data_IF_113117273689
#
_entry.id   IF_113117273689
#
_cell.length_a   1.000
_cell.length_b   1.000
_cell.length_c   1.000
_cell.angle_alpha   90.00
_cell.angle_beta   90.00
_cell.angle_gamma   90.00
#
_symmetry.space_group_name_H-M   'P 1'
#
loop_
_entity.id
_entity.type
_entity.pdbx_description
1 polymer ?
#
# COMPACT_ATOMS: atom_id res chain seq x y z
N UNK A 1 2.85 5.49 -2.31
CA UNK A 1 1.26 5.23 -2.77
C UNK A 1 0.50 6.28 -2.04
N UNK A 2 -0.04 7.49 -3.02
CA UNK A 2 -0.69 8.41 -2.96
C UNK A 2 -2.28 7.26 -3.17
N UNK A 3 -2.85 7.54 -1.78
CA UNK A 3 -4.26 7.17 -1.91
C UNK A 3 -4.97 7.96 -1.69
N UNK A 4 -5.91 8.44 -2.90
CA UNK A 4 -7.46 9.73 -2.54
C UNK A 4 -7.55 8.94 -1.48
N UNK A 5 -7.51 9.63 -0.11
CA UNK A 5 -7.94 8.84 1.19
C UNK A 5 -9.29 7.89 0.61
N UNK A 6 -8.55 6.81 0.73
CA UNK A 6 -9.36 5.25 -0.06
C UNK A 6 -8.92 4.66 1.56
N UNK A 7 -9.92 3.80 1.91
CA UNK A 7 -9.55 2.18 2.02
C UNK A 7 -8.78 1.53 1.21
N UNK A 8 -7.22 1.57 1.39
CA UNK A 8 -6.28 0.69 0.45
C UNK A 8 -6.67 -0.89 1.04
N UNK A 9 -8.40 -1.08 0.51
CA UNK A 9 -8.30 -2.70 0.86
C UNK A 9 -7.54 -3.36 -0.46
N UNK A 10 -6.54 -3.94 1.24
CA UNK A 10 -5.65 -5.27 0.91
C UNK A 10 -6.26 -6.23 0.49
N UNK A 11 -6.32 -6.83 -0.47
CA UNK A 11 -7.06 -8.61 -0.15
C UNK A 11 -5.75 -9.11 -1.03
N UNK A 12 -5.23 -10.52 -0.10
CA UNK A 12 -5.08 -12.15 -0.64
C UNK A 12 -6.20 -12.72 -0.27
N UNK A 13 -7.78 -12.38 -0.59
CA UNK A 13 -8.97 -13.32 -0.69
C UNK A 13 -9.33 -12.72 0.44
N UNK A 14 -9.13 -12.16 1.57
CA UNK A 14 -9.66 -11.44 2.62
C UNK A 14 -9.12 -10.08 2.73
N UNK A 15 -10.06 -9.45 3.35
CA UNK A 15 -9.26 -7.73 3.71
C UNK A 15 -8.42 -7.90 4.58
N UNK A 16 -7.53 -7.28 4.51
CA UNK A 16 -6.23 -6.86 5.27
C UNK A 16 -6.17 -5.79 6.30
N UNK A 17 -7.53 -4.74 5.77
CA UNK A 17 -7.82 -3.67 6.08
C UNK A 17 -7.52 -2.47 5.64
N UNK A 18 -7.64 -1.34 6.57
CA UNK A 18 -8.15 0.03 5.48
C UNK A 18 -7.38 1.45 6.50
N UNK A 19 -6.78 1.98 5.78
CA UNK A 19 -5.81 3.17 5.69
C UNK A 19 -6.05 4.24 5.09
N UNK A 20 -6.15 5.31 5.47
CA UNK A 20 -7.02 6.72 5.04
C UNK A 20 -5.71 7.64 4.79
N UNK A 21 -5.24 8.19 3.59
CA UNK A 21 -3.98 9.00 3.70
C UNK A 21 -4.29 10.52 4.14
N UNK A 22 -3.35 11.00 4.72
CA UNK A 22 -3.81 12.71 5.62
C UNK A 22 -3.73 13.54 5.21
N UNK A 23 -3.43 13.37 3.72
CA UNK A 23 -3.50 14.81 2.65
C UNK A 23 -2.95 14.54 1.45
N UNK A 24 -2.32 15.25 0.30
CA UNK A 24 -2.62 15.29 -0.94
C UNK A 24 -1.00 15.40 -1.48
N UNK A 25 0.08 15.31 -0.57
CA UNK A 25 1.73 15.39 -0.92
C UNK A 25 1.91 16.05 -2.17
N UNK A 26 1.23 17.46 -2.48
CA UNK A 26 1.79 18.19 -4.32
C UNK A 26 2.05 19.72 -3.80
N UNK A 27 2.76 19.95 -2.53
CA UNK A 27 3.26 21.52 -2.54
C UNK A 27 5.15 21.67 -3.27
N UNK A 28 5.86 20.09 -3.37
CA UNK A 28 6.72 19.93 -3.51
C UNK A 28 6.91 19.17 -4.82
N UNK A 29 7.79 19.72 -6.01
CA UNK A 29 7.76 18.10 -6.43
C UNK A 29 8.87 17.12 -6.35
N UNK A 30 8.24 15.85 -6.67
CA UNK A 30 8.75 14.52 -6.19
C UNK A 30 9.97 14.62 -6.65
N UNK A 31 11.07 14.12 -5.87
CA UNK A 31 12.42 14.15 -5.91
C UNK A 31 12.88 13.16 -7.29
N UNK A 32 12.39 12.37 -7.43
CA UNK A 32 12.49 11.59 -8.64
C UNK A 32 11.43 11.53 -10.16
N UNK A 33 10.78 12.48 -9.78
CA UNK A 33 9.75 12.60 -10.97
C UNK A 33 9.91 13.37 -12.39
N UNK A 34 10.39 12.52 -13.58
CA UNK A 34 10.97 12.94 -14.34
C UNK A 34 10.81 14.28 -15.20
N UNK A 35 11.50 14.40 -15.88
CA UNK A 35 11.07 15.94 -16.17
C UNK A 35 9.84 16.05 -17.13
N UNK A 36 9.20 15.52 -17.87
CA UNK A 36 8.31 15.65 -18.42
C UNK A 36 6.74 15.49 -17.00
N UNK A 37 6.56 15.21 -16.14
CA UNK A 37 5.46 15.26 -14.95
C UNK A 37 5.69 16.47 -14.62
N UNK A 38 4.14 16.54 -15.27
CA UNK A 38 3.94 18.31 -15.00
C UNK A 38 3.59 18.41 -13.18
N UNK A 39 3.91 19.57 -12.64
CA UNK A 39 3.46 20.15 -11.51
C UNK A 39 1.96 20.12 -11.08
N UNK A 40 0.81 19.95 -11.59
CA UNK A 40 -0.14 19.95 -11.31
C UNK A 40 -0.88 18.58 -11.07
N UNK A 41 0.05 17.61 -11.46
CA UNK A 41 -0.14 15.96 -11.09
C UNK A 41 0.29 15.62 -9.50
N UNK A 42 -0.18 14.25 -9.22
CA UNK A 42 0.85 13.74 -7.80
C UNK A 42 2.34 14.32 -8.21
N UNK A 43 2.55 14.82 -6.77
CA UNK A 43 3.82 14.86 -7.11
C UNK A 43 4.81 13.82 -6.28
N UNK A 44 4.32 13.31 -5.17
CA UNK A 44 4.91 12.16 -4.21
C UNK A 44 3.80 11.82 -2.98
N UNK A 45 4.32 10.63 -2.74
CA UNK A 45 3.69 10.09 -1.42
C UNK A 45 4.17 9.67 -0.12
N UNK A 46 3.52 8.51 0.54
CA UNK A 46 4.00 7.91 1.42
C UNK A 46 4.42 6.52 1.37
N UNK A 47 5.89 6.43 1.94
CA UNK A 47 6.39 4.91 1.96
C UNK A 47 5.54 4.01 2.62
N UNK A 48 4.67 3.26 2.47
CA UNK A 48 3.63 2.47 3.46
C UNK A 48 4.19 1.24 3.50
N UNK A 49 4.66 0.26 4.86
CA UNK A 49 5.08 -0.97 5.08
C UNK A 49 3.70 -1.92 5.79
N UNK A 50 3.21 -2.42 4.99
CA UNK A 50 2.05 -3.29 5.42
C UNK A 50 2.83 -4.90 5.92
N UNK A 51 2.97 -5.22 7.25
CA UNK A 51 3.28 -6.30 7.72
C UNK A 51 2.10 -6.90 8.21
N UNK A 52 2.21 -8.76 7.52
CA UNK A 52 1.07 -9.70 8.34
C UNK A 52 1.80 -10.49 8.72
N UNK A 53 1.54 -10.81 9.94
CA UNK A 53 2.16 -11.56 11.05
C UNK A 53 1.57 -12.85 11.65
N UNK A 54 1.80 -13.51 12.40
CA UNK A 54 0.54 -14.50 13.60
C UNK A 54 0.20 -14.00 14.70
N UNK A 55 0.45 -12.70 14.69
CA UNK A 55 -0.64 -11.87 15.71
C UNK A 55 -1.88 -10.69 14.87
N UNK A 56 -1.32 -10.35 13.68
CA UNK A 56 -2.15 -9.40 13.05
C UNK A 56 -1.71 -8.63 11.36
N UNK A 57 -2.50 -8.06 11.15
CA UNK A 57 -2.03 -6.71 9.85
C UNK A 57 -1.96 -5.84 10.70
N UNK A 58 -0.34 -4.80 9.92
CA UNK A 58 -0.24 -3.92 10.52
C UNK A 58 0.67 -2.59 9.38
N UNK A 59 0.08 -1.84 9.49
CA UNK A 59 0.68 -0.79 8.70
C UNK A 59 1.50 0.36 9.25
N UNK A 60 3.03 0.78 9.35
CA UNK A 60 3.60 1.06 9.45
C UNK A 60 3.79 1.35 10.93
N UNK A 61 3.32 0.00 11.98
CA UNK A 61 3.88 -0.06 13.25
C UNK A 61 2.02 -0.20 14.04
N UNK A 62 1.13 0.20 13.25
CA UNK A 62 -0.32 0.75 13.70
C UNK A 62 -0.67 -0.92 12.95
N UNK A 63 -2.26 -0.96 14.36
CA UNK A 63 -2.66 -2.46 14.04
C UNK A 63 -4.15 -2.02 13.07
N UNK A 64 -3.83 -2.37 11.63
CA UNK A 64 -4.74 -2.76 11.08
C UNK A 64 -6.08 -3.59 10.86
N UNK A 65 -5.67 -4.87 11.03
CA UNK A 65 -6.90 -5.71 11.62
C UNK A 65 -6.04 -6.76 11.95
N UNK A 66 -7.11 -7.73 12.47
CA UNK A 66 -6.85 -8.71 13.22
C UNK A 66 -6.35 -9.91 12.54
N UNK A 67 -6.25 -10.03 11.36
CA UNK A 67 -6.01 -10.90 9.77
C UNK A 67 -4.61 -11.19 9.75
N UNK A 68 -4.33 -12.82 10.59
CA UNK A 68 -2.82 -13.30 10.70
C UNK A 68 -2.56 -13.73 9.37
N UNK A 69 -0.92 -14.14 9.48
CA UNK A 69 -0.43 -14.86 8.26
C UNK A 69 -1.06 -16.45 8.16
N UNK A 70 -1.42 -16.92 8.99
CA UNK A 70 -2.33 -18.47 8.42
C UNK A 70 -3.69 -18.36 8.50
N UNK A 71 -4.19 -17.03 7.87
CA UNK A 71 -5.51 -16.56 7.42
C UNK A 71 -5.59 -16.82 6.02
N UNK A 72 -4.09 -16.82 5.35
CA UNK A 72 -4.66 -16.50 3.76
C UNK A 72 -4.09 -17.82 3.21
N UNK A 73 -4.12 -18.01 1.91
CA UNK A 73 -4.11 -19.22 1.41
C UNK A 73 -2.66 -18.86 0.66
N UNK A 74 -1.79 -18.70 1.73
CA UNK A 74 -0.08 -18.64 0.93
C UNK A 74 0.54 -20.14 0.35
N UNK A 75 -0.49 -21.11 0.54
CA UNK A 75 0.16 -22.60 -0.14
C UNK A 75 -0.28 -22.55 -1.73
N UNK A 76 -0.75 -21.30 -2.15
CA UNK A 76 -1.02 -21.54 -3.52
C UNK A 76 0.10 -20.61 -4.32
N UNK A 77 0.66 -21.14 -5.30
CA UNK A 77 1.58 -20.41 -6.17
C UNK A 77 1.49 -19.15 -6.47
N UNK A 78 -0.03 -18.31 -6.32
CA UNK A 78 -0.16 -17.08 -7.15
C UNK A 78 -0.72 -16.57 -5.85
N UNK A 79 -0.40 -15.28 -4.98
CA UNK A 79 -0.29 -14.29 -4.44
C UNK A 79 -1.45 -13.10 -5.30
N UNK A 80 -2.20 -12.73 -4.66
CA UNK A 80 -3.08 -11.63 -5.57
C UNK A 80 -3.11 -10.87 -4.31
N UNK A 81 -2.52 -9.77 -4.91
CA UNK A 81 -2.80 -8.13 -3.50
C UNK A 81 -3.40 -7.44 -4.46
N UNK A 82 -4.59 -6.95 -4.14
CA UNK A 82 -5.12 -6.07 -4.21
C UNK A 82 -5.27 -4.80 -3.58
N UNK A 83 -4.82 -3.34 -4.21
CA UNK A 83 -5.49 -2.08 -3.90
C UNK A 83 -6.40 -1.71 -4.89
N UNK A 84 -7.42 -1.08 -3.50
CA UNK A 84 -8.68 -0.52 -4.48
C UNK A 84 -9.51 0.75 -3.41
N UNK A 85 -10.28 1.72 -3.82
CA UNK A 85 -10.75 2.84 -3.49
C UNK A 85 -12.50 1.96 -3.61
N UNK A 86 -13.22 1.38 -2.18
CA UNK A 86 -14.17 1.22 -2.06
C UNK A 86 -15.19 2.26 -2.55
N UNK A 87 -16.52 2.15 -2.81
CA UNK A 87 -17.71 3.11 -3.01
C UNK A 87 -18.03 3.50 -1.62
N UNK A 88 -17.62 2.96 -0.70
CA UNK A 88 -18.31 3.39 0.12
C UNK A 88 -16.95 4.23 1.43
N UNK A 89 -15.75 4.24 0.62
CA UNK A 89 -15.15 4.84 1.37
C UNK A 89 -15.32 5.97 1.80
N UNK A 90 -14.40 6.81 2.64
CA UNK A 90 -14.52 8.26 3.52
C UNK A 90 -14.59 9.28 2.34
N UNK A 91 -13.56 9.19 1.87
CA UNK A 91 -13.28 10.02 0.45
C UNK A 91 -13.13 9.16 -0.55
N UNK A 92 -14.34 9.24 -1.83
CA UNK A 92 -14.59 8.34 -2.63
C UNK A 92 -13.91 9.45 -4.04
N UNK A 93 -12.78 8.42 -4.18
CA UNK A 93 -11.90 9.19 -5.78
C UNK A 93 -10.91 8.08 -6.00
N UNK A 94 -9.67 8.62 -6.48
CA UNK A 94 -8.57 7.88 -6.69
C UNK A 94 -7.56 7.26 -5.89
N UNK A 95 -6.76 6.58 -6.68
CA UNK A 95 -5.23 6.08 -6.20
C UNK A 95 -3.91 6.70 -7.14
N UNK A 96 -3.32 7.04 -6.68
CA UNK A 96 -1.58 7.11 -7.55
C UNK A 96 -0.60 6.25 -6.55
N UNK A 97 -0.36 5.09 -7.64
CA UNK A 97 0.84 4.59 -7.09
C UNK A 97 2.09 5.31 -7.37
N UNK A 98 3.27 5.33 -6.92
CA UNK A 98 4.47 5.73 -7.65
C UNK A 98 5.23 3.96 -7.20
N UNK A 99 5.99 3.95 -8.59
CA UNK A 99 6.80 3.12 -8.61
C UNK A 99 8.69 3.55 -9.03
N UNK A 100 9.46 2.85 -9.12
CA UNK A 100 10.56 3.70 -9.10
C UNK A 100 11.19 4.51 -10.23
N UNK A 101 11.49 5.82 -10.36
CA UNK A 101 11.12 6.91 -10.80
C UNK A 101 10.77 8.03 -10.26
N UNK A 102 9.79 7.70 -9.94
CA UNK A 102 8.39 8.63 -9.54
C UNK A 102 8.29 8.99 -7.87
N UNK A 103 8.33 9.94 -7.38
CA UNK A 103 7.87 10.58 -6.03
C UNK A 103 8.85 10.57 -5.80
N UNK A 104 9.18 10.18 -4.46
CA UNK A 104 10.65 10.33 -3.12
C UNK A 104 11.04 9.12 -2.66
N UNK A 105 10.12 8.18 -3.17
CA UNK A 105 10.83 7.08 -3.36
C UNK A 105 11.07 6.11 -4.36
N UNK A 106 12.55 6.11 -4.59
CA UNK A 106 12.81 4.97 -5.97
C UNK A 106 13.22 3.55 -5.61
N UNK A 107 11.67 2.83 -5.66
CA UNK A 107 11.65 2.02 -5.64
C UNK A 107 9.80 1.36 -6.22
N UNK A 108 9.94 -0.15 -6.77
CA UNK A 108 8.74 -0.55 -7.20
C UNK A 108 7.59 -1.47 -5.22
N UNK A 109 6.69 -1.77 -6.17
CA UNK A 109 6.35 -2.72 -4.84
C UNK A 109 7.37 -3.65 -4.29
N UNK A 110 7.97 -3.66 -3.41
CA UNK A 110 8.43 -4.89 -2.47
C UNK A 110 7.28 -5.76 -2.25
N UNK A 111 7.61 -6.99 -2.38
CA UNK A 111 7.06 -8.30 -1.59
C UNK A 111 8.10 -9.04 -0.76
N UNK A 112 7.84 -9.19 0.44
CA UNK A 112 9.26 -10.29 1.37
C UNK A 112 8.15 -11.22 1.66
N UNK A 113 8.35 -12.48 2.03
CA UNK A 113 8.11 -13.45 2.59
C UNK A 113 8.91 -14.47 3.25
N UNK A 114 8.76 -14.03 4.24
CA UNK A 114 9.85 -15.06 5.50
C UNK A 114 9.82 -16.35 5.91
N UNK A 115 10.33 -17.13 6.03
CA UNK A 115 10.29 -18.42 6.43
C UNK A 115 11.38 -19.43 7.00
N UNK A 116 11.12 -19.64 7.85
CA UNK A 116 12.29 -20.63 8.87
C UNK A 116 11.38 -21.98 8.81
N UNK A 117 12.92 -22.62 8.57
CA UNK A 117 12.47 -24.14 8.74
C UNK A 117 11.85 -24.66 9.84
N UNK A 118 10.76 -25.65 10.33
CA UNK A 118 10.53 -26.23 11.39
C UNK A 118 11.17 -26.79 12.04
N UNK A 119 12.49 -26.80 12.94
CA UNK A 119 12.92 -28.32 13.13
C UNK A 119 12.40 -29.38 13.86
#
# INVERSE_FOLDING_TARGET
MRVYDSRPFVSCSKNLGTWTCPGNFSDIRGKYNPGWWESNHSQYGLLKHLRINQYGTYMDGECLSDVKISDLPLRNSLITFRIAVLEDAEHVGGATIFGKGFGNHDQDIEFKLYYSDVE
#
